data_IF_638501821192
#
_entry.id   IF_638501821192
#
_cell.length_a   1.000
_cell.length_b   1.000
_cell.length_c   1.000
_cell.angle_alpha   90.00
_cell.angle_beta   90.00
_cell.angle_gamma   90.00
#
_symmetry.space_group_name_H-M   'P 1'
#
loop_
_entity.id
_entity.type
_entity.pdbx_description
1 polymer ?
#
# COMPACT_ATOMS: atom_id res chain seq x y z
N UNK A 1 -18.40 -7.04 4.97
CA UNK A 1 -17.07 -6.74 5.86
C UNK A 1 -16.54 -5.24 5.73
N UNK A 2 -16.33 -4.65 6.95
CA UNK A 2 -15.86 -3.30 6.82
C UNK A 2 -14.74 -2.60 6.48
N UNK A 3 -13.96 -2.24 5.37
CA UNK A 3 -12.97 -1.99 5.10
C UNK A 3 -11.51 -1.60 6.03
N UNK A 4 -12.66 -1.06 7.31
CA UNK A 4 -11.22 -0.56 8.62
C UNK A 4 -10.95 -1.89 9.23
N UNK A 5 -11.78 -3.17 9.37
CA UNK A 5 -11.53 -4.30 9.69
C UNK A 5 -10.35 -4.58 9.08
N UNK A 6 -10.22 -5.18 7.59
CA UNK A 6 -8.97 -5.69 6.57
C UNK A 6 -8.05 -4.73 6.96
N UNK A 7 -8.20 -3.05 7.10
CA UNK A 7 -6.66 -2.59 7.43
C UNK A 7 -6.29 -2.59 9.02
N UNK A 8 -6.88 -2.88 9.64
CA UNK A 8 -6.82 -3.16 11.55
C UNK A 8 -6.14 -4.59 12.03
N UNK A 9 -6.21 -5.07 11.08
CA UNK A 9 -5.75 -6.90 11.21
C UNK A 9 -4.53 -6.90 10.94
N UNK A 10 -4.16 -7.79 12.38
CA UNK A 10 -2.45 -7.84 12.16
C UNK A 10 -2.35 -8.42 11.36
N UNK A 11 -1.22 -8.52 10.18
CA UNK A 11 -0.44 -9.32 9.42
C UNK A 11 0.77 -10.14 9.51
N UNK A 12 1.12 -10.80 8.99
CA UNK A 12 2.59 -11.72 9.22
C UNK A 12 2.88 -11.81 7.52
N UNK A 13 3.98 -11.00 7.79
CA UNK A 13 5.09 -10.82 6.47
C UNK A 13 5.45 -12.48 6.27
N UNK A 14 5.32 -12.98 4.68
CA UNK A 14 5.56 -14.10 4.14
C UNK A 14 6.93 -13.70 3.28
N UNK A 15 6.62 -13.03 2.69
CA UNK A 15 7.54 -12.52 1.71
C UNK A 15 8.09 -11.19 1.30
N UNK A 16 9.31 -10.76 1.05
CA UNK A 16 9.81 -9.15 0.30
C UNK A 16 10.41 -9.36 -0.35
N UNK A 17 10.08 -8.39 -1.71
CA UNK A 17 10.95 -8.16 -2.71
C UNK A 17 12.33 -7.15 -2.55
N UNK A 18 12.43 -6.66 -1.48
CA UNK A 18 12.98 -5.18 -1.18
C UNK A 18 12.77 -3.96 -2.19
N UNK A 19 13.77 -3.06 -2.01
CA UNK A 19 13.68 -1.94 -2.94
C UNK A 19 13.82 -2.38 -4.42
N UNK A 20 13.01 -2.10 -5.15
CA UNK A 20 13.60 -2.43 -6.74
C UNK A 20 13.54 -1.16 -7.62
N UNK A 21 14.03 -0.79 -8.35
CA UNK A 21 13.76 -0.28 -10.20
C UNK A 21 12.88 -1.00 -11.29
N UNK A 22 12.78 0.04 -11.87
CA UNK A 22 11.88 -0.49 -13.31
C UNK A 22 10.76 -0.96 -12.98
N UNK A 23 10.27 -2.19 -13.94
CA UNK A 23 8.82 -2.39 -14.58
C UNK A 23 8.26 -3.34 -12.77
N UNK A 24 6.87 -2.80 -12.56
CA UNK A 24 6.58 -3.66 -11.57
C UNK A 24 5.82 -4.79 -12.21
N UNK A 25 6.00 -5.97 -12.12
CA UNK A 25 5.32 -7.39 -12.54
C UNK A 25 3.79 -7.78 -11.92
N UNK A 26 2.84 -8.28 -12.42
CA UNK A 26 1.87 -8.40 -12.36
C UNK A 26 1.45 -9.26 -10.65
N UNK A 27 2.51 -10.30 -10.51
CA UNK A 27 2.63 -10.85 -8.99
C UNK A 27 2.81 -10.20 -8.25
N UNK A 28 3.41 -9.02 -8.39
CA UNK A 28 4.03 -7.87 -7.26
C UNK A 28 2.70 -7.44 -6.67
N UNK A 29 1.77 -7.35 -7.66
CA UNK A 29 0.44 -6.21 -7.45
C UNK A 29 -0.88 -7.83 -6.91
N UNK A 30 -0.76 -8.44 -6.48
CA UNK A 30 -2.09 -9.64 -6.74
C UNK A 30 -2.63 -10.09 -8.15
N UNK A 31 -1.93 -9.88 -9.22
CA UNK A 31 -2.62 -9.70 -10.74
C UNK A 31 -3.77 -8.67 -11.03
N UNK A 32 -3.47 -7.14 -10.08
CA UNK A 32 -4.13 -6.59 -10.33
C UNK A 32 -3.69 -5.96 -11.77
N UNK A 33 -2.91 -5.86 -11.96
CA UNK A 33 -2.43 -5.82 -13.29
C UNK A 33 -2.09 -6.68 -13.60
N UNK A 34 -2.45 -6.91 -15.62
CA UNK A 34 -2.63 -8.04 -16.14
C UNK A 34 -1.24 -8.19 -16.81
N UNK A 35 -0.39 -7.27 -16.92
CA UNK A 35 1.22 -6.93 -17.74
C UNK A 35 1.62 -6.17 -16.45
N UNK A 36 2.83 -6.07 -16.90
CA UNK A 36 3.89 -5.25 -15.86
C UNK A 36 3.46 -3.24 -16.12
N UNK A 37 3.69 -3.19 -15.01
CA UNK A 37 3.39 -1.62 -14.83
C UNK A 37 4.64 -1.37 -14.79
N UNK A 38 4.28 -0.04 -15.68
CA UNK A 38 6.18 0.90 -16.35
C UNK A 38 5.95 2.08 -15.12
N UNK A 39 6.80 2.14 -14.12
CA UNK A 39 6.66 3.56 -13.48
C UNK A 39 7.60 4.28 -13.82
N UNK A 40 8.29 4.52 -14.83
CA UNK A 40 9.44 5.14 -15.03
C UNK A 40 10.71 5.10 -13.83
N UNK A 41 11.54 5.77 -14.67
CA UNK A 41 13.03 5.80 -14.37
C UNK A 41 13.44 6.11 -12.41
N UNK A 42 12.64 7.24 -12.46
CA UNK A 42 12.75 8.32 -11.29
C UNK A 42 11.88 7.42 -10.21
N UNK A 43 11.52 6.10 -10.22
CA UNK A 43 10.52 5.95 -8.87
C UNK A 43 11.07 4.32 -9.07
N UNK A 44 10.87 3.74 -7.45
CA UNK A 44 11.34 3.13 -6.97
C UNK A 44 9.72 1.94 -6.58
N UNK A 45 9.78 0.70 -6.09
CA UNK A 45 9.17 0.28 -5.80
C UNK A 45 9.93 -0.92 -4.65
N UNK A 46 9.08 -1.25 -3.53
CA UNK A 46 8.59 -2.62 -2.82
C UNK A 46 7.60 -3.28 -2.48
N UNK A 47 7.66 -4.76 -2.78
CA UNK A 47 6.06 -4.87 -2.33
C UNK A 47 6.95 -6.49 -1.59
N UNK A 48 5.89 -6.86 -0.41
CA UNK A 48 5.50 -7.97 0.57
C UNK A 48 4.05 -8.17 0.47
N UNK A 49 3.87 -9.99 0.36
CA UNK A 49 3.08 -10.68 0.87
C UNK A 49 3.01 -10.89 2.30
N UNK A 50 1.26 -10.38 2.87
CA UNK A 50 1.77 -11.17 3.88
C UNK A 50 0.16 -11.62 4.19
N UNK A 51 0.08 -12.36 5.41
CA UNK A 51 -1.09 -13.17 5.57
C UNK A 51 -2.09 -12.76 7.26
N UNK A 52 -3.00 -12.56 7.31
CA UNK A 52 -3.96 -12.63 8.41
C UNK A 52 -4.18 -13.94 9.20
N UNK A 53 -3.87 -15.47 8.50
CA UNK A 53 -4.23 -16.72 8.61
C UNK A 53 -5.22 -17.14 8.16
N UNK A 54 -6.32 -16.67 6.97
CA UNK A 54 -7.06 -16.46 6.42
C UNK A 54 -6.82 -15.99 5.03
N UNK A 55 -6.74 -14.88 4.85
CA UNK A 55 -6.68 -13.91 4.01
C UNK A 55 -5.20 -13.63 3.54
N UNK A 56 -5.08 -13.45 2.00
CA UNK A 56 -3.50 -13.05 2.15
C UNK A 56 -3.31 -11.18 1.27
N UNK A 57 -2.11 -10.79 1.39
CA UNK A 57 -2.61 -9.23 1.28
C UNK A 57 -1.13 -9.05 0.83
N UNK A 58 -1.16 -7.77 0.20
CA UNK A 58 0.11 -7.47 -0.74
C UNK A 58 -0.30 -5.95 -0.04
N UNK A 59 1.14 -5.58 0.84
CA UNK A 59 1.92 -4.31 0.64
C UNK A 59 2.64 -3.81 -0.18
N UNK A 60 1.96 -3.17 -1.46
CA UNK A 60 2.82 -2.19 -2.39
C UNK A 60 3.42 -0.64 -2.31
N UNK A 61 4.88 -0.44 -2.36
CA UNK A 61 5.08 0.67 -2.10
C UNK A 61 5.70 1.08 -3.29
N UNK A 62 5.60 2.50 -4.12
CA UNK A 62 6.42 3.33 -4.78
C UNK A 62 6.28 4.21 -4.42
N UNK A 63 7.68 4.98 -4.59
CA UNK A 63 8.93 6.03 -4.22
C UNK A 63 9.04 6.33 -5.20
N UNK A 64 9.37 7.90 -5.50
CA UNK A 64 9.99 8.89 -5.95
C UNK A 64 10.31 10.28 -5.07
N UNK A 65 11.56 10.07 -4.88
CA UNK A 65 12.42 10.72 -3.77
C UNK A 65 12.63 12.28 -4.32
N UNK A 66 12.76 12.33 -5.61
CA UNK A 66 12.98 13.61 -6.00
C UNK A 66 11.96 14.39 -6.14
N UNK A 67 10.54 14.06 -6.45
CA UNK A 67 9.38 14.44 -6.10
C UNK A 67 8.35 14.86 -4.74
N UNK A 68 9.68 14.12 -3.84
CA UNK A 68 8.61 13.82 -2.54
C UNK A 68 7.21 13.66 -2.65
N UNK A 69 7.24 12.24 -3.25
CA UNK A 69 6.09 11.44 -3.85
C UNK A 69 5.73 9.60 -3.57
N UNK A 70 5.04 9.58 -2.40
CA UNK A 70 5.31 8.35 -1.55
C UNK A 70 3.70 7.62 -1.30
N UNK A 71 3.90 6.91 -2.25
CA UNK A 71 2.71 5.66 -2.33
C UNK A 71 2.28 4.69 -1.70
N UNK A 72 1.82 3.82 -1.19
CA UNK A 72 1.31 2.50 -0.59
C UNK A 72 -0.28 2.14 -0.58
N UNK A 73 -0.25 0.86 -1.09
CA UNK A 73 -1.52 0.07 -1.37
C UNK A 73 -1.18 -1.47 -0.40
N UNK A 74 -2.74 -1.20 0.58
CA UNK A 74 -2.77 -2.45 0.73
C UNK A 74 -3.54 -3.17 -0.41
N UNK A 75 -3.57 -4.29 -0.45
CA UNK A 75 -4.05 -5.26 -1.66
C UNK A 75 -4.48 -5.78 -1.32
N UNK A 76 -6.06 -6.97 -1.53
CA UNK A 76 -6.55 -7.97 -0.73
C UNK A 76 -6.32 -9.04 -2.06
N UNK A 77 -5.98 -9.84 -2.01
CA UNK A 77 -5.83 -11.47 -3.26
C UNK A 77 -7.47 -12.01 -2.56
N UNK A 78 -8.08 -12.23 -3.70
CA UNK A 78 -9.34 -12.94 -3.50
C UNK A 78 -8.86 -14.06 -4.93
N UNK A 79 -10.34 -15.09 -4.91
CA UNK A 79 -10.19 -16.11 -5.37
C UNK A 79 -10.42 -15.65 -7.34
N UNK A 80 -10.84 -14.33 -7.51
CA UNK A 80 -11.01 -14.26 -8.90
C UNK A 80 -9.82 -13.01 -9.24
N UNK A 81 -8.96 -12.37 -8.43
CA UNK A 81 -7.88 -11.65 -8.38
C UNK A 81 -8.08 -11.10 -7.41
N UNK A 82 -7.60 -9.63 -7.26
CA UNK A 82 -7.15 -8.39 -6.63
C UNK A 82 -7.92 -7.49 -6.17
N UNK A 83 -8.11 -6.79 -5.20
CA UNK A 83 -9.13 -5.80 -4.66
C UNK A 83 -8.19 -4.56 -3.45
N UNK A 84 -7.86 -3.40 -4.26
CA UNK A 84 -7.22 -2.35 -3.51
C UNK A 84 -8.51 -1.80 -2.28
N UNK A 85 -7.76 -2.22 -1.08
CA UNK A 85 -8.47 -2.08 0.30
C UNK A 85 -8.06 -0.71 0.53
N UNK A 86 -7.20 -0.06 0.72
CA UNK A 86 -6.85 1.03 0.88
C UNK A 86 -5.36 1.92 0.49
N UNK A 87 -5.06 2.84 0.64
CA UNK A 87 -3.84 3.74 -0.28
C UNK A 87 -3.77 4.75 0.66
N UNK A 88 -2.33 4.73 1.20
CA UNK A 88 -1.61 5.50 2.23
C UNK A 88 -0.47 6.29 1.32
N UNK A 89 -0.66 7.66 1.42
CA UNK A 89 0.02 8.80 0.59
C UNK A 89 1.40 9.65 1.62
N UNK A 90 2.00 9.98 1.45
CA UNK A 90 2.83 11.57 1.40
C UNK A 90 3.23 11.88 0.61
N UNK A 91 2.97 13.64 0.37
CA UNK A 91 3.51 14.33 -1.53
C UNK A 91 4.06 15.30 -0.29
N UNK A 92 4.86 16.38 -1.45
CA UNK A 92 5.42 17.69 -0.74
C UNK A 92 4.63 18.73 -1.67
N UNK A 93 3.57 18.50 -2.53
CA UNK A 93 3.29 19.48 -2.50
C UNK A 93 1.80 20.09 -1.62
N UNK A 94 1.43 18.53 -0.97
CA UNK A 94 0.33 19.01 -0.07
C UNK A 94 0.58 18.33 1.43
N UNK A 95 1.67 19.12 2.55
CA UNK A 95 2.38 18.13 3.15
C UNK A 95 1.57 17.66 4.45
N UNK A 96 1.61 15.97 4.24
CA UNK A 96 0.88 15.45 5.12
C UNK A 96 0.28 13.99 5.00
N UNK A 97 0.73 12.67 5.49
CA UNK A 97 0.18 11.69 5.38
C UNK A 97 -1.84 11.40 5.41
N UNK A 98 -1.92 10.98 3.80
CA UNK A 98 -3.52 10.81 3.97
C UNK A 98 -3.30 9.54 3.70
N UNK A 99 -5.00 9.05 3.67
CA UNK A 99 -5.23 7.95 3.63
C UNK A 99 -6.47 7.40 2.67
N UNK A 100 -6.49 7.06 1.76
CA UNK A 100 -7.80 6.41 0.87
C UNK A 100 -8.16 5.57 0.90
N UNK A 101 -9.62 5.37 0.58
CA UNK A 101 -10.12 4.07 1.32
C UNK A 101 -11.65 3.87 0.57
N UNK A 102 -11.83 3.05 -0.37
CA UNK A 102 -13.20 3.06 -0.84
C UNK A 102 -14.16 2.82 0.29
N UNK A 103 -14.57 3.12 0.87
CA UNK A 103 -15.42 2.70 2.01
C UNK A 103 -17.02 2.25 1.65
N UNK A 104 -17.39 3.00 0.60
CA UNK A 104 -18.74 2.41 -0.14
C UNK A 104 -18.61 0.88 -0.94
N UNK A 105 -17.68 0.38 -0.53
CA UNK A 105 -17.43 -0.72 -1.18
C UNK A 105 -16.49 -1.62 0.31
N UNK A 106 -17.27 -3.13 -0.13
CA UNK A 106 -16.99 -4.22 1.45
C UNK A 106 -15.46 -4.09 1.09
N UNK A 107 -14.98 -4.35 0.58
CA UNK A 107 -12.84 -4.20 0.32
C UNK A 107 -12.92 -5.72 -0.09
N UNK A 108 -14.06 -6.11 -0.86
CA UNK A 108 -14.19 -7.76 -1.54
C UNK A 108 -14.68 -8.09 -2.57
N UNK A 109 -15.08 -6.87 -3.37
CA UNK A 109 -15.33 -7.21 -4.98
C UNK A 109 -14.15 -7.24 -5.90
N UNK A 110 -14.44 -8.04 -6.04
CA UNK A 110 -13.46 -8.55 -7.54
C UNK A 110 -14.19 -7.38 -8.78
N UNK A 111 -12.11 -6.94 -9.50
CA UNK A 111 -12.37 -6.57 -10.57
C UNK A 111 -11.50 -5.20 -10.22
N UNK A 112 -11.05 -4.44 -11.52
CA UNK A 112 -9.95 -3.32 -11.49
C UNK A 112 -10.99 -2.24 -11.66
N UNK A 113 -10.61 -0.86 -11.67
CA UNK A 113 -10.49 0.39 -12.10
C UNK A 113 -9.59 1.21 -12.30
N UNK A 114 -9.11 1.17 -10.93
CA UNK A 114 -7.16 1.62 -10.73
C UNK A 114 -7.00 1.65 -9.45
N UNK A 115 -5.73 2.12 -9.32
CA UNK A 115 -4.91 2.09 -8.10
C UNK A 115 -5.44 4.29 -7.95
N UNK A 116 -6.41 4.69 -9.27
CA UNK A 116 -6.42 6.05 -8.51
C UNK A 116 -8.01 6.11 -8.55
N UNK A 117 -9.02 5.26 -8.31
CA UNK A 117 -10.63 5.40 -7.71
C UNK A 117 -11.00 5.20 -6.43
N UNK A 118 -9.74 5.79 -5.05
CA UNK A 118 -10.33 5.54 -3.96
C UNK A 118 -10.52 7.03 -3.11
N UNK A 119 -12.01 6.93 -2.30
CA UNK A 119 -12.29 7.90 -1.84
C UNK A 119 -11.49 8.45 -0.49
N UNK A 120 -10.98 9.81 -0.80
CA UNK A 120 -10.09 10.17 0.16
C UNK A 120 -10.75 10.15 1.60
N UNK A 121 -10.13 10.01 2.64
CA UNK A 121 -9.99 10.29 4.52
C UNK A 121 -9.72 10.69 5.20
N UNK A 122 -9.61 11.57 5.76
CA UNK A 122 -10.99 12.45 5.93
C UNK A 122 -11.58 13.17 4.50
N UNK A 123 -12.34 13.92 4.36
CA UNK A 123 -12.76 14.69 3.57
C UNK A 123 -11.98 15.81 3.58
N UNK A 124 -11.92 16.86 2.17
CA UNK A 124 -10.93 17.63 2.25
C UNK A 124 -10.64 19.09 2.91
N UNK A 125 -12.01 19.07 4.19
CA UNK A 125 -12.31 20.19 4.81
C UNK A 125 -11.92 19.93 6.41
N UNK A 126 -11.48 18.67 6.58
CA UNK A 126 -10.85 18.09 7.77
C UNK A 126 -9.81 18.74 8.50
N UNK A 127 -9.55 19.22 9.06
CA UNK A 127 -8.48 20.21 10.18
C UNK A 127 -7.15 19.43 10.68
N UNK A 128 -7.44 18.24 10.88
CA UNK A 128 -6.58 16.98 10.97
C UNK A 128 -5.16 16.63 10.11
N UNK A 129 -4.54 18.04 9.59
CA UNK A 129 -3.31 17.55 9.58
C UNK A 129 -2.38 17.14 9.87
N UNK A 130 -2.56 15.88 10.37
CA UNK A 130 -1.29 14.85 10.90
C UNK A 130 -0.38 15.20 11.01
N UNK A 131 0.37 15.56 12.22
CA UNK A 131 1.86 16.23 12.41
C UNK A 131 2.56 15.33 12.37
N UNK A 132 2.01 13.92 11.89
CA UNK A 132 3.27 12.22 11.83
C UNK A 132 4.16 12.62 11.57
N UNK A 133 4.95 11.90 11.27
CA UNK A 133 6.61 12.20 10.83
C UNK A 133 6.62 11.87 9.44
N UNK A 134 7.28 12.95 9.00
CA UNK A 134 6.99 13.08 7.17
C UNK A 134 7.82 11.57 6.45
N UNK A 135 7.41 10.92 5.28
CA UNK A 135 8.41 10.10 4.59
C UNK A 135 9.84 10.64 4.36
N UNK A 136 10.82 10.28 4.84
CA UNK A 136 12.21 11.37 4.31
C UNK A 136 12.65 10.42 3.55
N UNK A 137 12.63 8.63 4.19
CA UNK A 137 13.67 7.77 3.14
C UNK A 137 12.47 6.84 2.52
N UNK A 138 12.84 5.88 1.49
CA UNK A 138 12.08 5.16 0.92
C UNK A 138 11.78 3.69 2.54
N UNK A 139 12.85 3.31 2.97
CA UNK A 139 13.12 2.51 4.36
C UNK A 139 11.38 3.06 5.46
N UNK A 140 11.84 4.50 5.60
CA UNK A 140 11.02 5.39 6.55
C UNK A 140 9.49 4.94 6.44
N UNK A 141 8.77 5.49 5.11
CA UNK A 141 7.94 5.15 4.37
C UNK A 141 7.13 3.47 4.64
N UNK A 142 8.37 2.54 4.04
CA UNK A 142 7.91 1.45 4.01
C UNK A 142 7.61 0.98 5.71
N UNK A 143 8.34 1.54 6.53
CA UNK A 143 7.80 1.18 7.70
C UNK A 143 6.44 1.64 8.26
N UNK A 144 6.04 3.26 7.47
CA UNK A 144 5.20 3.70 8.15
C UNK A 144 4.02 3.60 7.61
N UNK A 145 3.95 2.88 6.56
CA UNK A 145 2.76 2.04 5.74
C UNK A 145 2.78 0.56 6.21
N UNK A 146 3.41 -0.41 6.98
CA UNK A 146 3.33 -1.22 7.31
C UNK A 146 2.81 -1.67 8.40
N UNK A 147 3.69 -0.10 9.35
CA UNK A 147 2.39 0.23 11.03
C UNK A 147 0.58 0.55 10.93
N UNK A 148 1.22 0.89 9.86
CA UNK A 148 -0.46 1.76 9.34
C UNK A 148 -1.59 0.40 8.92
N UNK A 149 -0.98 -0.26 8.27
CA UNK A 149 -1.71 -1.41 7.76
C UNK A 149 -1.29 -3.16 8.49
N UNK A 150 -0.70 -2.49 9.67
CA UNK A 150 -0.32 -3.94 10.74
C UNK A 150 0.56 -5.24 10.10
N UNK A 151 0.88 -4.82 9.37
CA UNK A 151 1.97 -5.90 9.00
C UNK A 151 3.52 -5.85 9.71
N UNK A 152 3.47 -7.06 10.19
CA UNK A 152 5.04 -7.52 10.97
C UNK A 152 5.70 -7.91 10.40
N UNK A 153 6.84 -7.22 9.71
CA UNK A 153 8.31 -8.04 9.43
C UNK A 153 8.49 -9.19 10.24
N UNK A 154 8.87 -10.70 9.84
CA UNK A 154 9.85 -11.45 10.52
C UNK A 154 11.18 -11.16 10.68
N UNK A 155 11.43 -10.14 11.90
CA UNK A 155 13.20 -10.33 11.68
C UNK A 155 13.62 -11.55 11.30
N UNK A 156 14.08 -11.70 10.78
CA UNK A 156 14.78 -13.02 10.54
C UNK A 156 15.86 -13.59 11.65
N UNK A 157 16.01 -14.68 12.09
CA UNK A 157 16.44 -15.20 13.15
C UNK A 157 18.14 -14.45 13.12
N UNK A 158 19.06 -14.32 13.51
CA UNK A 158 20.25 -14.17 13.75
C UNK A 158 21.03 -15.49 13.37
N UNK A 159 21.10 -15.98 12.36
CA UNK A 159 21.89 -16.86 12.73
C UNK A 159 23.04 -16.59 11.62
#
# INVERSE_FOLDING_TARGET
MRVRKLIMQKKSEQSDTGWRDGPIGPKFTGGLYKKSLNIGPAWKWRSAVATDGEKEYILLCRVNEQKDNWKAWLILSTESGASVVSRFEDHGNHPGIHIHAHCERSGIEDGPTSIGGLIRIPAAASRQRSTRRRATTPEIFWRLAADHFRITFVQGTLF
#
